data_IF_230890683288
#
_entry.id   IF_230890683288
#
_cell.length_a   1.000
_cell.length_b   1.000
_cell.length_c   1.000
_cell.angle_alpha   90.00
_cell.angle_beta   90.00
_cell.angle_gamma   90.00
#
_symmetry.space_group_name_H-M   'P 1'
#
loop_
_entity.id
_entity.type
_entity.pdbx_description
1 polymer ?
#
# COMPACT_ATOMS: atom_id res chain seq x y z
N UNK A 1 -31.11 -27.20 -8.10
CA UNK A 1 -30.09 -27.06 -8.99
C UNK A 1 -29.16 -26.76 -7.92
N UNK A 2 -27.88 -27.65 -7.91
CA UNK A 2 -26.67 -27.06 -6.53
C UNK A 2 -25.57 -26.28 -6.77
N UNK A 3 -25.70 -25.39 -6.75
CA UNK A 3 -24.86 -24.40 -7.51
C UNK A 3 -23.01 -25.09 -6.53
N UNK A 4 -22.04 -24.86 -7.39
CA UNK A 4 -20.55 -26.33 -7.13
C UNK A 4 -20.28 -24.59 -6.73
N UNK A 5 -20.18 -24.59 -5.62
CA UNK A 5 -18.96 -23.43 -4.91
C UNK A 5 -17.45 -24.11 -5.19
N UNK A 6 -16.55 -22.86 -6.11
CA UNK A 6 -15.25 -23.51 -6.46
C UNK A 6 -14.57 -23.19 -5.36
N UNK A 7 -13.91 -24.22 -4.86
CA UNK A 7 -12.97 -23.82 -3.31
C UNK A 7 -11.76 -23.87 -4.19
N UNK A 8 -10.64 -22.72 -4.03
CA UNK A 8 -9.63 -22.28 -4.30
C UNK A 8 -8.87 -22.73 -2.98
N UNK A 9 -8.51 -24.12 -3.01
CA UNK A 9 -7.31 -24.49 -2.18
C UNK A 9 -5.72 -23.45 -2.60
N UNK A 10 -5.64 -22.72 -1.67
CA UNK A 10 -4.43 -21.96 -1.91
C UNK A 10 -3.30 -22.40 -0.31
N UNK A 11 -2.61 -23.60 -1.01
CA UNK A 11 -1.77 -24.45 -0.19
C UNK A 11 -0.58 -23.24 0.18
N UNK A 12 -0.68 -22.67 1.25
CA UNK A 12 0.70 -21.97 2.03
C UNK A 12 1.75 -22.73 2.33
N UNK A 13 2.43 -23.48 1.92
CA UNK A 13 3.63 -23.79 2.56
C UNK A 13 4.61 -22.80 2.94
N UNK A 14 4.89 -22.16 3.95
CA UNK A 14 6.16 -21.85 4.70
C UNK A 14 7.34 -22.02 4.25
N UNK A 15 7.82 -21.50 3.15
CA UNK A 15 9.25 -22.11 3.00
C UNK A 15 10.04 -21.09 3.71
N UNK A 16 10.56 -21.65 4.62
CA UNK A 16 11.73 -20.90 5.95
C UNK A 16 12.65 -21.12 5.29
N UNK A 17 13.74 -20.14 4.44
CA UNK A 17 15.31 -20.65 4.48
C UNK A 17 15.95 -20.71 5.69
N UNK A 18 17.19 -21.74 5.83
CA UNK A 18 17.80 -22.03 7.08
C UNK A 18 18.96 -20.57 7.58
N UNK A 19 18.57 -19.59 7.32
CA UNK A 19 18.89 -18.38 7.59
C UNK A 19 18.25 -17.39 7.86
N UNK A 20 16.83 -17.30 8.06
CA UNK A 20 15.75 -16.63 8.92
C UNK A 20 15.37 -15.09 8.08
N UNK A 21 14.94 -15.10 6.66
CA UNK A 21 14.95 -14.32 6.05
C UNK A 21 13.85 -14.34 5.29
N UNK A 22 13.04 -12.64 5.26
CA UNK A 22 11.64 -12.84 4.91
C UNK A 22 12.13 -13.23 3.27
N UNK A 23 11.45 -13.88 2.74
CA UNK A 23 11.28 -14.26 1.32
C UNK A 23 10.25 -13.97 1.10
N UNK A 24 10.28 -12.71 0.13
CA UNK A 24 8.48 -11.98 -0.29
C UNK A 24 8.30 -12.74 -1.47
N UNK A 25 6.65 -13.16 -1.28
CA UNK A 25 5.97 -13.83 -1.43
C UNK A 25 5.81 -13.13 -3.42
N UNK A 26 6.17 -13.60 -4.31
CA UNK A 26 6.16 -12.81 -5.46
C UNK A 26 4.90 -13.21 -6.25
N UNK A 27 3.51 -12.93 -6.42
CA UNK A 27 2.60 -12.91 -6.75
C UNK A 27 2.99 -12.72 -8.45
N UNK A 28 2.87 -13.39 -9.33
CA UNK A 28 3.36 -13.44 -10.86
C UNK A 28 2.10 -13.07 -11.52
N UNK A 29 1.72 -11.76 -11.35
CA UNK A 29 0.60 -10.98 -12.81
C UNK A 29 1.42 -10.94 -13.56
N UNK A 30 1.22 -11.61 -14.55
CA UNK A 30 1.40 -11.89 -16.33
C UNK A 30 1.05 -10.02 -16.87
N UNK A 31 1.97 -9.34 -16.47
CA UNK A 31 2.05 -7.81 -17.42
C UNK A 31 2.32 -8.06 -18.54
N UNK A 32 1.43 -7.71 -19.57
CA UNK A 32 1.51 -7.41 -20.91
C UNK A 32 2.43 -5.67 -20.74
N UNK A 33 3.31 -5.91 -21.83
CA UNK A 33 4.52 -4.82 -21.55
C UNK A 33 4.33 -2.93 -21.28
N UNK A 34 4.53 -2.32 -20.68
CA UNK A 34 4.55 -1.29 -20.76
C UNK A 34 5.73 -0.72 -19.72
N UNK A 35 6.95 -0.03 -20.42
CA UNK A 35 7.72 0.88 -19.83
C UNK A 35 7.15 2.58 -19.62
N UNK A 36 7.64 3.18 -18.61
CA UNK A 36 8.33 3.91 -18.46
C UNK A 36 8.75 4.29 -16.94
N UNK A 37 9.53 5.22 -16.64
CA UNK A 37 9.90 6.00 -15.63
C UNK A 37 9.12 6.95 -15.02
N UNK A 38 9.44 7.54 -13.89
CA UNK A 38 9.36 9.00 -13.00
C UNK A 38 8.47 9.45 -12.55
N UNK A 39 8.35 9.60 -11.48
CA UNK A 39 7.58 10.58 -10.80
C UNK A 39 6.97 11.56 -11.54
N UNK A 40 5.99 12.22 -12.06
CA UNK A 40 5.55 13.16 -13.14
C UNK A 40 4.40 13.45 -12.22
N UNK A 41 3.84 15.19 -12.18
CA UNK A 41 2.57 15.63 -11.93
C UNK A 41 2.54 15.64 -13.91
N UNK A 42 1.27 14.99 -14.13
CA UNK A 42 1.29 14.49 -15.10
C UNK A 42 -0.08 15.74 -15.77
N UNK A 43 0.65 16.93 -15.61
CA UNK A 43 -0.96 17.83 -16.54
C UNK A 43 -1.13 16.42 -17.91
N UNK A 44 -1.91 16.01 -17.40
CA UNK A 44 -2.39 15.06 -18.79
C UNK A 44 -3.20 16.41 -19.38
N UNK A 45 -2.51 17.23 -20.28
CA UNK A 45 -3.17 17.62 -21.18
C UNK A 45 -4.52 17.22 -22.77
N UNK A 46 -4.25 15.83 -22.10
CA UNK A 46 -5.14 15.31 -23.22
C UNK A 46 -6.15 14.67 -22.49
N UNK A 47 -6.06 14.44 -20.88
CA UNK A 47 -6.96 13.99 -20.08
C UNK A 47 -8.39 15.44 -20.29
N UNK A 48 -9.92 14.96 -20.82
CA UNK A 48 -10.82 16.31 -20.94
C UNK A 48 -11.74 16.24 -19.72
N UNK A 49 -11.08 15.61 -18.37
CA UNK A 49 -11.48 15.20 -17.35
C UNK A 49 -10.75 16.63 -16.23
N UNK A 50 -11.54 17.73 -15.73
CA UNK A 50 -10.79 18.43 -14.70
C UNK A 50 -11.12 18.36 -13.16
N UNK A 51 -12.25 17.34 -12.86
CA UNK A 51 -12.32 17.17 -11.53
C UNK A 51 -13.06 15.48 -11.41
N UNK A 52 -13.13 15.20 -10.19
CA UNK A 52 -13.68 13.42 -9.85
C UNK A 52 -14.65 14.39 -8.42
N UNK A 53 -16.19 13.89 -8.36
CA UNK A 53 -16.42 13.69 -6.98
C UNK A 53 -17.09 12.23 -7.01
N UNK A 54 -16.48 12.02 -5.72
CA UNK A 54 -17.26 11.11 -4.61
C UNK A 54 -18.52 10.78 -4.08
N UNK A 55 -19.35 10.44 -3.73
CA UNK A 55 -20.26 10.57 -2.82
C UNK A 55 -21.02 9.41 -2.48
N UNK A 56 -21.08 9.28 -1.12
CA UNK A 56 -21.22 7.68 -0.44
C UNK A 56 -22.73 7.23 -0.80
N UNK A 57 -23.18 6.10 -1.01
CA UNK A 57 -24.48 5.85 -1.58
C UNK A 57 -25.00 4.77 -0.83
N UNK A 58 -25.88 4.88 0.15
CA UNK A 58 -26.75 3.87 0.70
C UNK A 58 -25.88 3.48 1.78
N UNK A 59 -26.53 2.40 2.51
CA UNK A 59 -25.42 1.55 4.00
C UNK A 59 -24.55 1.14 3.78
N UNK A 60 -23.76 1.38 4.75
CA UNK A 60 -22.19 0.51 4.82
C UNK A 60 -22.60 -0.76 5.06
N UNK A 61 -21.88 -2.07 4.90
CA UNK A 61 -21.86 -3.14 5.28
C UNK A 61 -20.70 -3.30 6.51
N UNK A 62 -20.64 -3.70 7.40
CA UNK A 62 -19.73 -3.57 8.46
C UNK A 62 -19.20 -5.07 8.60
N UNK A 63 -18.11 -5.50 9.07
CA UNK A 63 -17.25 -6.55 8.99
C UNK A 63 -16.41 -5.92 10.79
N UNK A 64 -15.79 -7.21 10.79
CA UNK A 64 -14.68 -7.11 12.03
C UNK A 64 -13.62 -6.38 11.43
N UNK A 65 -13.28 -5.17 11.99
CA UNK A 65 -12.44 -4.36 11.50
C UNK A 65 -12.10 -3.40 10.46
N UNK A 66 -13.30 -3.55 9.61
CA UNK A 66 -13.24 -2.82 8.10
C UNK A 66 -15.31 -2.91 7.74
N UNK A 67 -15.01 -2.16 7.10
CA UNK A 67 -16.74 -1.05 6.20
C UNK A 67 -16.53 -1.44 4.88
N UNK A 68 -17.53 -1.57 4.36
CA UNK A 68 -17.34 -1.51 2.69
C UNK A 68 -18.89 -0.74 2.31
N UNK A 69 -17.94 0.67 1.94
CA UNK A 69 -19.21 1.24 1.39
C UNK A 69 -19.11 1.50 -0.16
N UNK A 70 -20.78 1.71 -0.76
CA UNK A 70 -21.36 1.85 -1.93
C UNK A 70 -20.93 3.05 -2.45
N UNK A 71 -20.06 3.58 -3.46
CA UNK A 71 -19.87 4.96 -3.57
C UNK A 71 -20.55 5.45 -5.45
N UNK A 72 -20.51 6.47 -5.46
CA UNK A 72 -20.74 6.85 -6.94
C UNK A 72 -19.67 7.97 -6.95
N UNK A 73 -18.87 7.43 -8.14
CA UNK A 73 -17.74 8.31 -8.61
C UNK A 73 -18.49 9.00 -10.15
N UNK A 74 -18.21 10.35 -9.82
CA UNK A 74 -18.78 11.46 -11.20
C UNK A 74 -17.31 12.00 -11.73
N UNK A 75 -16.66 11.68 -12.93
CA UNK A 75 -16.20 12.47 -13.53
C UNK A 75 -16.59 13.60 -14.23
N UNK A 76 -16.05 14.97 -14.11
CA UNK A 76 -16.82 16.35 -14.62
C UNK A 76 -15.59 16.63 -15.74
N UNK A 77 -16.48 17.38 -16.94
CA UNK A 77 -15.47 18.05 -17.89
C UNK A 77 -15.66 19.48 -17.28
N UNK A 78 -14.77 20.12 -18.38
CA UNK A 78 -14.34 21.37 -18.01
C UNK A 78 -15.28 22.63 -17.30
N UNK A 79 -16.54 22.57 -18.37
CA UNK A 79 -17.48 23.38 -18.06
C UNK A 79 -18.67 22.67 -16.85
N UNK A 80 -18.01 21.69 -16.26
CA UNK A 80 -18.79 21.22 -15.11
C UNK A 80 -19.92 20.00 -15.34
N UNK A 81 -19.80 19.92 -16.70
CA UNK A 81 -21.33 18.48 -17.14
C UNK A 81 -20.73 17.35 -16.95
N UNK A 82 -21.43 16.27 -16.68
CA UNK A 82 -21.06 14.96 -16.34
C UNK A 82 -20.39 14.40 -17.41
N UNK A 83 -19.02 13.55 -16.87
CA UNK A 83 -18.53 12.83 -17.95
C UNK A 83 -19.01 11.54 -18.42
N UNK A 84 -18.91 11.09 -17.01
CA UNK A 84 -18.69 9.27 -16.76
C UNK A 84 -19.36 9.48 -15.33
N UNK A 85 -20.01 8.64 -15.33
CA UNK A 85 -20.50 8.25 -13.68
C UNK A 85 -20.38 6.54 -13.46
N UNK A 86 -19.95 5.80 -12.92
CA UNK A 86 -20.09 4.65 -12.23
C UNK A 86 -19.84 4.53 -10.65
N UNK A 87 -20.61 3.01 -10.23
CA UNK A 87 -20.41 2.48 -8.74
C UNK A 87 -19.61 1.80 -8.71
N UNK A 88 -18.41 2.27 -7.41
CA UNK A 88 -17.25 0.97 -7.18
C UNK A 88 -17.90 0.92 -5.60
N UNK A 89 -17.35 -0.49 -4.99
CA UNK A 89 -17.58 -0.69 -3.70
C UNK A 89 -15.70 -0.93 -3.09
N UNK A 90 -15.75 0.08 -1.95
CA UNK A 90 -15.02 0.62 -1.22
C UNK A 90 -14.70 0.24 0.10
N UNK A 91 -13.84 -0.18 0.16
CA UNK A 91 -13.48 -0.75 1.79
C UNK A 91 -12.52 0.16 2.52
N UNK A 92 -13.01 0.71 4.33
CA UNK A 92 -12.65 1.39 4.83
C UNK A 92 -12.21 0.67 6.30
N UNK A 93 -11.15 1.08 7.23
CA UNK A 93 -10.79 0.51 8.56
C UNK A 93 -11.51 1.42 9.20
N UNK A 94 -11.59 0.80 10.62
CA UNK A 94 -12.77 1.74 11.55
C UNK A 94 -12.02 2.91 11.87
N UNK A 95 -11.08 3.33 11.33
CA UNK A 95 -10.46 4.38 11.56
C UNK A 95 -11.28 5.79 10.43
N UNK A 96 -11.79 4.83 9.47
CA UNK A 96 -12.48 5.79 8.21
C UNK A 96 -11.23 5.57 6.91
N UNK A 97 -10.05 5.31 6.71
CA UNK A 97 -9.28 5.37 6.37
C UNK A 97 -9.89 4.51 4.80
N UNK A 98 -8.69 4.72 3.93
CA UNK A 98 -9.38 3.75 2.78
C UNK A 98 -8.68 2.26 2.41
N UNK A 99 -8.82 1.61 2.08
CA UNK A 99 -7.79 -0.14 2.30
C UNK A 99 -8.27 -0.51 1.04
N UNK A 100 -8.56 -0.03 -0.38
CA UNK A 100 -8.70 -0.66 -1.28
C UNK A 100 -10.09 -1.55 -1.29
N UNK A 101 -10.08 -2.71 -2.11
CA UNK A 101 -11.26 -3.38 -2.75
C UNK A 101 -11.74 -4.25 -1.63
N UNK A 102 -12.65 -5.06 -1.29
CA UNK A 102 -12.74 -6.04 -0.14
C UNK A 102 -12.24 -7.23 -0.27
N UNK A 103 -11.49 -7.41 -1.74
CA UNK A 103 -10.85 -8.94 -1.01
C UNK A 103 -9.28 -8.93 -0.43
N UNK A 104 -9.03 -7.55 -1.08
CA UNK A 104 -7.72 -6.62 0.37
C UNK A 104 -8.12 -6.59 1.14
N UNK A 105 -9.20 -5.87 1.84
CA UNK A 105 -9.49 -6.17 3.18
C UNK A 105 -9.71 -6.73 3.69
N UNK A 106 -10.48 -7.82 3.45
CA UNK A 106 -10.21 -9.08 4.00
C UNK A 106 -9.46 -10.15 4.16
N UNK A 107 -8.24 -9.89 3.55
CA UNK A 107 -6.43 -10.44 3.54
C UNK A 107 -6.00 -9.51 4.27
N UNK A 108 -6.17 -8.36 4.76
CA UNK A 108 -5.30 -7.94 5.43
C UNK A 108 -5.56 -7.87 6.96
N UNK A 109 -7.04 -7.52 6.90
CA UNK A 109 -7.81 -7.76 8.10
C UNK A 109 -7.92 -9.02 9.15
N UNK A 110 -8.65 -9.83 8.28
CA UNK A 110 -9.42 -11.12 7.99
C UNK A 110 -8.31 -12.29 8.66
N UNK A 111 -7.50 -12.59 7.15
CA UNK A 111 -6.42 -13.50 7.30
C UNK A 111 -5.32 -13.08 7.70
N UNK A 112 -4.63 -11.68 7.55
CA UNK A 112 -3.21 -11.79 8.10
C UNK A 112 -3.69 -11.57 9.95
N UNK A 113 -4.51 -10.60 10.12
CA UNK A 113 -4.75 -9.82 11.56
C UNK A 113 -4.03 -8.84 11.51
N UNK A 114 -3.89 -8.01 10.48
CA UNK A 114 -3.32 -6.94 10.87
C UNK A 114 -4.30 -5.63 10.95
N UNK A 115 -4.21 -4.43 11.98
CA UNK A 115 -4.99 -3.81 12.01
C UNK A 115 -4.68 -2.57 11.33
N UNK A 116 -4.92 -1.78 10.15
CA UNK A 116 -4.75 -1.16 9.06
C UNK A 116 -4.64 0.65 9.73
N UNK A 117 -3.83 1.53 9.38
CA UNK A 117 -3.43 2.61 9.76
C UNK A 117 -2.99 3.48 8.86
N UNK A 118 -2.96 4.71 8.64
CA UNK A 118 -2.47 5.55 7.89
C UNK A 118 -1.15 6.42 8.13
N UNK A 119 -0.30 6.21 7.55
CA UNK A 119 1.01 6.32 7.49
C UNK A 119 1.48 7.68 8.10
N UNK A 120 0.71 8.82 7.33
CA UNK A 120 0.62 9.72 8.44
C UNK A 120 -0.06 9.78 9.60
N UNK A 121 -0.85 9.32 10.06
CA UNK A 121 -1.80 9.49 11.25
C UNK A 121 -3.05 10.49 10.87
N UNK A 122 -3.24 10.19 9.73
CA UNK A 122 -4.30 11.14 9.84
C UNK A 122 -5.89 10.21 10.18
N UNK A 123 -7.11 10.67 9.81
CA UNK A 123 -8.09 9.62 9.68
C UNK A 123 -8.73 10.59 9.13
N UNK A 124 -9.80 9.06 8.26
CA UNK A 124 -10.44 9.42 6.90
C UNK A 124 -10.14 9.65 5.92
N UNK A 125 -10.19 9.18 4.90
CA UNK A 125 -10.09 9.69 3.43
C UNK A 125 -8.77 9.17 2.98
N UNK A 126 -7.60 8.89 4.07
CA UNK A 126 -6.14 8.46 3.38
C UNK A 126 -6.24 6.64 2.51
N UNK A 127 -5.46 6.69 2.31
CA UNK A 127 -5.26 5.52 2.21
C UNK A 127 -4.17 4.60 3.50
N UNK A 128 -4.98 3.43 4.16
CA UNK A 128 -4.07 2.67 4.56
C UNK A 128 -3.43 1.84 3.89
N UNK A 129 -2.02 2.27 4.35
CA UNK A 129 -0.45 1.67 3.82
C UNK A 129 0.62 1.06 4.69
N UNK A 130 0.06 0.98 5.97
CA UNK A 130 0.72 0.31 7.32
C UNK A 130 -0.33 -0.36 8.36
N UNK A 131 0.01 -1.04 8.82
CA UNK A 131 -0.94 -1.38 9.85
C UNK A 131 0.22 -2.77 11.04
N UNK A 132 -0.21 -3.04 12.14
CA UNK A 132 -0.21 -4.00 13.28
C UNK A 132 -0.79 -5.01 13.21
N UNK A 133 -0.01 -5.95 13.02
CA UNK A 133 0.30 -7.55 13.77
C UNK A 133 0.32 -8.33 15.05
N UNK A 134 -0.75 -7.98 16.15
CA UNK A 134 -0.61 -8.45 17.32
C UNK A 134 0.46 -9.70 17.70
N UNK A 135 -0.25 -10.64 16.55
CA UNK A 135 0.22 -12.14 16.69
C UNK A 135 1.60 -12.16 15.98
N UNK A 136 2.33 -11.35 15.10
CA UNK A 136 3.37 -11.51 14.36
C UNK A 136 4.18 -10.57 15.37
N UNK A 137 4.49 -9.94 16.52
CA UNK A 137 4.74 -8.12 16.83
C UNK A 137 5.61 -7.31 15.73
N UNK A 138 4.81 -7.59 14.73
CA UNK A 138 5.49 -6.55 13.45
C UNK A 138 4.30 -5.62 13.06
N UNK A 139 5.25 -4.78 12.53
CA UNK A 139 4.36 -3.76 11.34
C UNK A 139 4.44 -4.25 10.21
N UNK A 140 3.61 -4.50 9.14
CA UNK A 140 3.60 -4.23 8.08
C UNK A 140 3.52 -2.65 7.32
N UNK A 141 4.06 -2.60 5.96
CA UNK A 141 3.70 -1.98 4.98
C UNK A 141 3.60 -2.44 3.85
N UNK A 142 2.73 -1.62 2.82
CA UNK A 142 2.34 -2.55 1.49
C UNK A 142 1.80 -1.33 0.51
N UNK A 143 1.76 -1.61 -0.53
CA UNK A 143 1.19 -0.80 -1.67
C UNK A 143 0.14 -2.02 -2.38
N UNK A 144 -0.56 -1.64 -3.77
CA UNK A 144 -0.87 -2.33 -4.53
C UNK A 144 -0.11 -3.51 -5.25
N UNK A 145 1.50 -3.45 -5.29
CA UNK A 145 2.18 -4.35 -5.78
C UNK A 145 2.86 -5.62 -4.81
N UNK A 146 3.21 -5.18 -3.55
CA UNK A 146 3.75 -6.00 -2.54
C UNK A 146 3.44 -5.48 -1.05
N UNK A 147 3.89 -5.97 -0.09
CA UNK A 147 3.71 -5.63 1.36
C UNK A 147 5.12 -6.30 1.83
N UNK A 148 5.84 -5.99 3.04
CA UNK A 148 6.63 -6.39 3.96
C UNK A 148 6.56 -6.15 5.10
N UNK A 149 7.07 -6.97 6.19
CA UNK A 149 6.56 -7.30 7.27
C UNK A 149 7.74 -6.79 8.31
N UNK A 150 7.64 -6.17 9.15
CA UNK A 150 9.32 -5.13 10.37
C UNK A 150 8.91 -5.76 11.76
N UNK A 151 9.66 -6.44 12.38
CA UNK A 151 9.38 -6.60 13.93
C UNK A 151 11.08 -5.77 14.51
N UNK A 152 10.99 -6.23 15.87
CA UNK A 152 12.37 -6.01 16.59
C UNK A 152 13.13 -6.64 16.09
N UNK A 153 14.84 -6.59 15.72
CA UNK A 153 15.79 -7.03 15.07
C UNK A 153 15.93 -6.95 13.62
N UNK A 154 14.46 -6.73 12.59
CA UNK A 154 14.92 -6.49 11.34
C UNK A 154 15.96 -5.23 11.19
N UNK A 155 16.43 -5.82 9.96
CA UNK A 155 17.45 -5.33 9.04
C UNK A 155 16.98 -4.15 8.29
N UNK A 156 17.97 -2.95 7.85
CA UNK A 156 17.76 -2.23 6.38
C UNK A 156 19.01 -2.42 6.18
N UNK A 157 19.26 -2.81 4.81
CA UNK A 157 20.62 -2.46 4.36
C UNK A 157 20.97 -1.99 2.94
N UNK A 158 21.69 -1.58 2.51
CA UNK A 158 21.61 -0.84 0.93
C UNK A 158 20.87 -2.01 0.17
N UNK A 159 20.15 -1.49 -1.01
CA UNK A 159 19.60 -2.30 -1.92
C UNK A 159 17.97 -3.09 -1.71
N UNK A 160 17.81 -2.54 0.18
CA UNK A 160 16.72 -3.11 0.16
C UNK A 160 15.47 -2.25 -0.12
N UNK A 161 14.50 -2.39 -0.34
CA UNK A 161 13.05 -1.58 -0.93
C UNK A 161 12.87 -0.31 0.47
N UNK A 162 13.38 -0.60 1.85
CA UNK A 162 13.17 -0.28 2.93
C UNK A 162 13.96 1.06 3.30
N UNK A 163 15.02 0.86 2.40
CA UNK A 163 16.44 1.69 2.65
C UNK A 163 16.33 3.25 2.31
N UNK A 164 16.55 4.18 3.09
CA UNK A 164 16.45 5.47 2.56
C UNK A 164 18.09 5.80 2.87
N UNK A 165 18.45 6.78 1.73
CA UNK A 165 20.06 7.12 1.91
C UNK A 165 20.52 7.86 3.63
N UNK A 166 21.28 7.55 4.43
CA UNK A 166 21.51 8.43 5.97
C UNK A 166 22.20 9.72 5.84
N UNK A 167 23.15 10.22 4.63
CA UNK A 167 23.68 10.87 3.82
C UNK A 167 23.74 11.14 2.52
N UNK A 168 23.73 12.83 2.00
CA UNK A 168 24.05 12.48 0.27
C UNK A 168 24.76 11.24 -0.44
N UNK A 169 26.62 11.53 0.11
CA UNK A 169 27.29 10.11 -0.25
C UNK A 169 26.52 8.98 -0.12
N UNK A 170 25.58 8.44 0.87
CA UNK A 170 24.72 7.22 0.81
C UNK A 170 24.10 6.80 -0.58
N UNK A 171 23.93 8.13 -1.60
CA UNK A 171 22.95 7.24 -2.30
C UNK A 171 23.70 7.24 -3.81
N UNK A 172 23.22 5.64 -4.22
CA UNK A 172 24.26 5.35 -5.12
C UNK A 172 24.27 6.61 -6.42
N UNK A 173 25.35 6.55 -7.07
CA UNK A 173 26.04 7.32 -8.20
C UNK A 173 25.51 7.51 -9.16
N UNK A 174 24.78 6.45 -9.70
CA UNK A 174 23.94 6.33 -10.68
C UNK A 174 22.59 6.54 -10.54
N UNK A 175 22.03 7.13 -9.09
CA UNK A 175 20.38 7.66 -8.91
C UNK A 175 21.00 9.31 -8.28
N UNK A 176 22.11 9.54 -7.82
CA UNK A 176 22.78 11.20 -7.20
C UNK A 176 21.96 11.96 -7.96
N UNK A 177 21.71 11.97 -9.41
CA UNK A 177 21.22 13.12 -10.37
C UNK A 177 19.62 13.33 -9.92
N UNK A 178 18.61 12.04 -9.51
CA UNK A 178 17.25 11.64 -9.65
C UNK A 178 17.08 12.11 -8.33
N UNK A 179 17.86 11.34 -7.35
CA UNK A 179 17.57 11.73 -5.44
C UNK A 179 17.80 13.33 -5.33
N UNK A 180 19.20 14.14 -5.44
CA UNK A 180 19.21 15.33 -5.54
C UNK A 180 18.35 16.00 -6.06
N UNK A 181 18.46 16.33 -7.27
CA UNK A 181 17.56 17.40 -8.41
C UNK A 181 15.89 17.09 -8.31
N UNK A 182 15.69 15.89 -7.44
CA UNK A 182 14.20 15.46 -6.78
C UNK A 182 13.74 16.12 -5.35
N UNK A 183 14.86 16.47 -4.68
CA UNK A 183 14.65 16.66 -3.56
C UNK A 183 14.30 15.71 -2.51
N UNK A 184 14.52 14.34 -2.93
CA UNK A 184 13.83 13.37 -1.91
C UNK A 184 14.85 13.14 -1.12
N UNK A 185 13.83 13.13 -0.26
CA UNK A 185 14.30 12.99 1.65
C UNK A 185 15.05 12.14 1.90
N UNK A 186 16.19 12.43 2.94
CA UNK A 186 17.49 11.43 2.94
C UNK A 186 16.90 11.04 4.45
N UNK A 187 17.36 9.36 4.45
CA UNK A 187 16.34 8.66 5.72
C UNK A 187 17.49 8.48 6.71
N UNK A 188 17.75 6.81 7.49
CA UNK A 188 18.95 6.71 8.05
C UNK A 188 19.97 5.82 7.96
N UNK A 189 19.93 5.28 6.09
CA UNK A 189 21.09 4.45 5.93
C UNK A 189 20.85 3.26 6.33
N UNK A 190 21.17 2.18 6.93
CA UNK A 190 21.81 0.99 7.32
C UNK A 190 21.21 1.09 8.73
N UNK A 191 20.24 0.05 8.84
CA UNK A 191 19.44 0.19 10.69
C UNK A 191 18.67 -0.80 10.75
N UNK A 192 18.81 -1.00 12.38
CA UNK A 192 18.45 -2.63 12.78
C UNK A 192 16.91 -1.66 13.79
N UNK A 193 15.92 -2.21 13.46
CA UNK A 193 15.00 -2.18 14.44
C UNK A 193 15.34 -2.47 16.04
N UNK A 194 15.47 -1.67 16.97
CA UNK A 194 14.94 -2.26 18.46
C UNK A 194 14.06 -2.12 19.54
N UNK A 195 12.86 -1.04 18.21
CA UNK A 195 11.94 -0.99 19.42
C UNK A 195 10.71 -1.27 17.99
N UNK A 196 9.20 -1.27 18.56
CA UNK A 196 7.96 -1.27 17.82
C UNK A 196 7.61 -0.08 17.20
N UNK A 197 7.96 0.75 17.61
CA UNK A 197 8.21 1.88 17.04
C UNK A 197 9.47 2.09 16.21
N UNK A 198 10.48 2.03 16.08
CA UNK A 198 11.56 1.70 14.94
C UNK A 198 11.04 0.53 13.55
N UNK A 199 10.32 -0.58 14.07
CA UNK A 199 9.51 -1.61 13.25
C UNK A 199 8.38 -0.97 11.98
N UNK A 200 7.39 0.27 12.81
CA UNK A 200 6.34 0.70 12.17
C UNK A 200 7.45 1.88 11.59
N UNK A 201 8.33 2.38 11.88
CA UNK A 201 9.03 2.95 10.88
C UNK A 201 9.34 2.53 9.40
N UNK A 202 9.92 1.38 9.89
CA UNK A 202 10.28 0.62 8.69
C UNK A 202 9.46 0.54 7.25
N UNK A 203 8.48 0.24 8.20
CA UNK A 203 7.30 0.26 7.31
C UNK A 203 6.14 1.19 6.82
N UNK A 204 6.91 2.61 7.42
CA UNK A 204 6.59 3.54 6.64
C UNK A 204 7.35 4.07 5.34
N UNK A 205 8.54 3.47 5.77
CA UNK A 205 9.83 3.95 4.71
C UNK A 205 9.48 3.02 3.19
N UNK A 206 9.20 1.68 3.82
CA UNK A 206 8.59 0.17 2.66
C UNK A 206 7.48 0.66 2.16
N UNK A 207 6.41 1.24 2.62
CA UNK A 207 5.17 1.78 1.85
C UNK A 207 5.48 3.32 1.59
N UNK A 208 6.05 3.98 1.77
CA UNK A 208 6.83 5.20 0.98
C UNK A 208 7.54 4.75 -0.53
N UNK A 209 8.41 4.06 -0.64
CA UNK A 209 9.01 3.57 -1.73
C UNK A 209 8.69 2.84 -2.64
N UNK A 210 7.01 1.94 -2.15
CA UNK A 210 6.62 0.97 -3.24
C UNK A 210 5.36 1.59 -3.78
N UNK A 211 4.62 2.67 -3.06
CA UNK A 211 3.56 3.66 -3.64
C UNK A 211 3.57 3.93 -4.47
#
# INVERSE_FOLDING_TARGET
MKEKGIELDIGTEMIRDRRNRVVIDRVELRKSELENDGTATVENEDNEWDKEEVKEIGDREVYDGYSIARELVTYLKKDGSVAEQFQMKSAFADSGCYLGDREIAKLIVVKLGIVPESRTGKQKGEVCNIGFCEKEQNWYGWSHRARGGFGIGSKVTIGDVAYLPGVESDVPEDEHADWILAGKPLGRGEWEAKTLEDAKEMACDYAKSIA
#
